data_IF_343234242885
#
_entry.id   IF_343234242885
#
_cell.length_a   1.000
_cell.length_b   1.000
_cell.length_c   1.000
_cell.angle_alpha   90.00
_cell.angle_beta   90.00
_cell.angle_gamma   90.00
#
_symmetry.space_group_name_H-M   'P 1'
#
loop_
_entity.id
_entity.type
_entity.pdbx_description
1 polymer ?
#
# COMPACT_ATOMS: atom_id res chain seq x y z
N UNK A 1 -9.95 -68.40 -8.14
CA UNK A 1 -9.51 -67.31 -7.06
C UNK A 1 -8.31 -66.45 -7.60
N UNK A 2 -9.37 -65.07 -7.38
CA UNK A 2 -8.37 -63.96 -8.14
C UNK A 2 -8.32 -62.92 -7.52
N UNK A 3 -6.93 -62.80 -6.95
CA UNK A 3 -6.48 -61.71 -6.01
C UNK A 3 -6.99 -60.27 -6.62
N UNK A 4 -7.82 -59.53 -5.90
CA UNK A 4 -8.16 -57.52 -5.95
C UNK A 4 -6.87 -57.02 -5.28
N UNK A 5 -5.93 -56.89 -6.11
CA UNK A 5 -4.85 -55.70 -5.97
C UNK A 5 -5.66 -54.12 -5.19
N UNK A 6 -5.45 -53.90 -4.29
CA UNK A 6 -6.45 -53.03 -3.66
C UNK A 6 -5.31 -51.60 -3.72
N UNK A 7 -5.51 -50.35 -4.82
CA UNK A 7 -4.96 -49.77 -5.07
C UNK A 7 -4.94 -48.48 -3.61
N UNK A 8 -4.05 -48.17 -3.22
CA UNK A 8 -4.16 -47.17 -2.50
C UNK A 8 -3.89 -45.66 -2.80
N UNK A 9 -4.84 -44.79 -2.89
CA UNK A 9 -4.41 -43.64 -3.34
C UNK A 9 -4.02 -42.86 -1.99
N UNK A 10 -2.69 -41.76 -2.24
CA UNK A 10 -2.20 -40.82 -1.73
C UNK A 10 -2.95 -39.87 -1.28
N UNK A 11 -3.56 -39.39 0.26
CA UNK A 11 -4.39 -38.30 0.22
C UNK A 11 -4.04 -37.38 0.38
N UNK A 12 -4.23 -36.39 -0.89
CA UNK A 12 -3.44 -35.20 -0.58
C UNK A 12 -3.95 -33.79 0.41
N UNK A 13 -3.17 -34.14 1.58
CA UNK A 13 -3.41 -32.86 2.72
C UNK A 13 -2.97 -31.92 2.44
N UNK A 14 -4.42 -30.86 1.50
CA UNK A 14 -4.10 -29.51 1.95
C UNK A 14 -4.36 -28.77 3.27
N UNK A 15 -3.30 -28.70 3.65
CA UNK A 15 -3.19 -27.55 4.76
C UNK A 15 -3.50 -26.12 4.46
N UNK A 16 -4.57 -25.92 4.94
CA UNK A 16 -4.81 -24.54 4.87
C UNK A 16 -3.52 -23.72 5.09
N UNK A 17 -3.34 -22.47 4.19
CA UNK A 17 -1.94 -21.50 4.28
C UNK A 17 -2.41 -20.64 5.37
N UNK A 18 -2.33 -20.82 6.38
CA UNK A 18 -2.38 -19.55 8.16
C UNK A 18 -1.99 -18.59 6.80
N UNK A 19 -2.87 -17.54 6.89
CA UNK A 19 -2.04 -16.23 6.68
C UNK A 19 -1.21 -15.60 7.65
N UNK A 20 -0.36 -15.32 6.96
CA UNK A 20 0.81 -15.01 8.04
C UNK A 20 0.29 -13.46 8.73
N UNK A 21 0.30 -13.74 9.98
CA UNK A 21 0.08 -12.00 10.40
C UNK A 21 0.75 -11.19 10.40
N UNK A 22 0.11 -10.57 9.76
CA UNK A 22 0.42 -9.16 9.37
C UNK A 22 0.47 -8.25 10.05
N UNK A 23 1.70 -7.39 10.38
CA UNK A 23 1.76 -6.50 11.58
C UNK A 23 0.51 -5.65 11.86
N UNK A 24 0.07 -5.29 12.98
CA UNK A 24 -1.26 -4.46 13.40
C UNK A 24 -0.95 -3.73 12.69
N UNK A 25 -2.40 -2.81 12.28
CA UNK A 25 -2.28 -1.35 12.08
C UNK A 25 -1.74 -0.70 13.13
N UNK A 26 -0.95 0.46 12.83
CA UNK A 26 -0.63 1.63 13.61
C UNK A 26 -1.49 2.38 14.07
N UNK A 27 -2.91 1.91 14.76
CA UNK A 27 -3.65 3.02 14.86
C UNK A 27 -2.88 4.74 14.89
N UNK A 28 -2.10 4.65 16.10
CA UNK A 28 -1.65 5.51 16.90
C UNK A 28 -1.19 6.64 16.21
N UNK A 29 -0.69 6.07 14.86
CA UNK A 29 0.13 6.94 14.02
C UNK A 29 -0.66 7.14 12.83
N UNK A 30 -1.79 6.60 12.71
CA UNK A 30 -3.14 6.53 11.64
C UNK A 30 -4.42 7.66 12.29
N UNK A 31 -4.36 7.98 13.39
CA UNK A 31 -5.19 8.71 14.30
C UNK A 31 -4.81 10.04 14.31
N UNK A 32 -3.28 10.67 14.82
CA UNK A 32 -2.45 11.43 15.08
C UNK A 32 -3.18 12.46 13.68
N UNK A 33 -2.74 13.94 13.96
CA UNK A 33 -2.98 15.36 13.08
C UNK A 33 -1.36 15.67 13.01
N UNK A 34 -1.15 16.17 11.50
CA UNK A 34 -0.51 17.14 11.73
C UNK A 34 1.02 16.46 11.05
N UNK A 35 2.08 16.89 10.29
CA UNK A 35 3.32 15.93 10.26
C UNK A 35 4.24 15.47 11.22
N UNK A 36 4.50 16.62 12.58
CA UNK A 36 5.35 16.14 13.51
C UNK A 36 4.63 15.01 14.44
N UNK A 37 3.68 15.18 14.57
CA UNK A 37 3.35 13.87 15.60
C UNK A 37 2.89 12.34 14.95
N UNK A 38 2.49 12.51 13.82
CA UNK A 38 2.89 11.24 12.61
C UNK A 38 4.16 11.34 12.38
N UNK A 39 5.38 11.47 12.53
CA UNK A 39 6.62 11.25 12.14
C UNK A 39 7.10 11.10 13.78
N UNK A 40 7.06 11.70 14.70
CA UNK A 40 7.05 11.02 15.97
C UNK A 40 7.08 10.08 16.29
N UNK A 41 5.47 9.13 15.92
CA UNK A 41 4.86 8.11 16.10
C UNK A 41 5.21 6.83 15.43
N UNK A 42 6.11 7.29 13.99
CA UNK A 42 6.64 6.44 12.99
C UNK A 42 8.09 6.53 13.55
N UNK A 43 8.24 7.06 14.76
CA UNK A 43 9.85 6.94 15.53
C UNK A 43 11.38 8.31 14.95
N UNK A 44 10.67 9.16 14.11
CA UNK A 44 11.71 9.81 13.71
C UNK A 44 11.57 11.06 15.44
N UNK A 45 13.27 10.75 15.72
CA UNK A 45 13.15 12.12 16.79
C UNK A 45 12.26 13.54 16.73
N UNK A 46 12.05 13.62 17.79
CA UNK A 46 10.89 15.12 18.05
C UNK A 46 10.02 15.27 16.54
N UNK A 47 9.61 14.31 15.53
CA UNK A 47 8.63 14.28 14.87
C UNK A 47 9.69 15.08 13.78
N UNK A 48 10.86 15.28 13.64
CA UNK A 48 11.64 16.23 12.76
C UNK A 48 12.28 15.73 11.61
N UNK A 49 12.42 16.17 10.67
CA UNK A 49 12.93 15.42 9.09
C UNK A 49 13.50 16.57 8.06
N UNK A 50 14.82 16.01 7.44
CA UNK A 50 15.44 17.17 7.02
C UNK A 50 15.36 16.93 5.85
N UNK A 51 14.54 18.14 4.88
CA UNK A 51 15.02 18.32 3.62
C UNK A 51 15.44 18.07 2.92
N UNK A 52 15.13 17.42 1.81
CA UNK A 52 15.99 16.74 0.21
C UNK A 52 15.37 16.92 -0.74
N UNK A 53 16.32 17.31 -2.01
CA UNK A 53 16.06 17.09 -3.46
C UNK A 53 16.18 15.67 -3.80
N UNK A 54 16.97 14.88 -2.86
CA UNK A 54 17.28 13.47 -3.07
C UNK A 54 16.08 12.57 -3.46
N UNK A 55 14.63 13.18 -2.72
CA UNK A 55 13.44 12.24 -2.63
C UNK A 55 12.62 13.24 -3.74
N UNK A 56 11.92 12.60 -4.89
CA UNK A 56 11.58 13.21 -5.90
C UNK A 56 9.99 13.27 -5.80
N UNK A 57 9.31 13.66 -6.18
CA UNK A 57 7.39 13.70 -6.11
C UNK A 57 7.23 13.88 -7.65
N UNK A 58 6.81 13.31 -9.03
CA UNK A 58 6.74 13.17 -9.61
C UNK A 58 5.45 13.86 -10.12
N UNK A 59 5.53 15.17 -11.06
CA UNK A 59 4.00 15.74 -10.96
C UNK A 59 3.13 14.43 -12.00
N UNK A 60 1.70 14.09 -11.66
CA UNK A 60 0.99 13.44 -12.38
C UNK A 60 0.67 14.27 -13.86
N UNK A 61 0.65 13.71 -14.87
CA UNK A 61 0.12 13.95 -16.13
C UNK A 61 -1.28 14.83 -16.27
N UNK A 62 -1.95 14.23 -15.40
CA UNK A 62 -3.14 14.56 -15.33
C UNK A 62 -3.93 14.56 -13.95
N UNK A 63 -4.56 15.39 -13.46
CA UNK A 63 -5.45 15.06 -12.03
C UNK A 63 -6.53 14.84 -12.75
N UNK A 64 -7.11 13.28 -12.19
CA UNK A 64 -8.56 13.40 -12.29
C UNK A 64 -9.43 13.67 -10.67
N UNK A 65 -9.84 14.55 -10.74
CA UNK A 65 -10.38 14.71 -9.77
C UNK A 65 -9.87 14.87 -8.40
N UNK A 66 -10.05 14.07 -7.03
CA UNK A 66 -9.17 13.47 -5.92
C UNK A 66 -8.27 12.29 -6.02
N UNK A 67 -8.55 11.98 -7.09
CA UNK A 67 -7.26 10.85 -7.52
C UNK A 67 -5.68 11.35 -7.64
N UNK A 68 -4.95 10.98 -7.35
CA UNK A 68 -3.81 11.43 -7.62
C UNK A 68 -2.98 10.11 -7.90
N UNK A 69 -2.27 9.97 -8.70
CA UNK A 69 -0.82 9.23 -9.50
C UNK A 69 0.00 10.39 -8.50
N UNK A 70 0.87 9.19 -7.37
CA UNK A 70 1.81 9.60 -6.60
C UNK A 70 2.89 8.37 -7.00
N UNK A 71 4.08 9.33 -7.68
CA UNK A 71 5.42 8.69 -8.41
C UNK A 71 6.95 8.97 -7.61
N UNK A 72 6.91 7.74 -6.84
CA UNK A 72 7.99 8.46 -5.74
C UNK A 72 9.14 7.70 -5.98
N UNK A 73 10.35 8.81 -6.18
CA UNK A 73 11.75 7.97 -6.38
C UNK A 73 12.83 8.91 -5.67
N UNK A 74 14.05 8.51 -5.17
CA UNK A 74 15.05 8.76 -4.36
C UNK A 74 16.51 7.86 -4.74
N UNK A 75 17.53 8.74 -4.41
CA UNK A 75 18.72 8.62 -4.36
C UNK A 75 19.35 8.31 -3.09
N UNK A 76 18.73 8.01 -1.92
CA UNK A 76 18.55 7.38 -0.94
C UNK A 76 18.89 6.59 -0.68
N UNK A 77 20.41 6.06 0.15
CA UNK A 77 20.46 4.41 0.09
C UNK A 77 20.08 3.49 1.65
N UNK A 78 19.65 2.77 1.29
CA UNK A 78 19.30 1.89 2.78
C UNK A 78 18.50 2.62 3.73
N UNK A 79 17.17 2.82 2.49
CA UNK A 79 15.87 3.18 3.03
C UNK A 79 15.18 1.95 3.21
N UNK A 80 14.74 1.81 4.58
CA UNK A 80 13.66 1.32 5.20
C UNK A 80 12.16 1.60 5.69
N UNK A 81 12.01 2.75 5.56
CA UNK A 81 10.84 3.19 5.87
C UNK A 81 10.46 4.36 4.79
N UNK A 82 9.26 4.06 4.14
CA UNK A 82 8.28 5.03 3.63
C UNK A 82 7.36 5.54 4.16
N UNK A 83 6.84 6.87 4.08
CA UNK A 83 5.74 7.31 4.58
C UNK A 83 4.90 8.72 3.59
N UNK A 84 3.86 8.72 3.49
CA UNK A 84 3.15 9.28 2.97
C UNK A 84 1.90 10.12 3.31
N UNK A 85 2.20 11.24 3.67
CA UNK A 85 1.40 12.57 4.68
C UNK A 85 0.58 13.31 3.61
N UNK A 86 -0.79 13.62 3.69
CA UNK A 86 -1.26 14.53 3.33
C UNK A 86 -1.90 15.62 4.34
N UNK A 87 -1.33 17.32 4.56
CA UNK A 87 -1.48 17.77 5.40
C UNK A 87 -2.99 18.02 5.78
N UNK A 88 -3.95 18.68 4.62
CA UNK A 88 -5.43 18.66 4.86
C UNK A 88 -6.42 17.45 4.57
N UNK A 89 -5.93 16.45 4.13
CA UNK A 89 -6.70 15.39 4.54
C UNK A 89 -7.22 14.91 6.56
N UNK A 90 -8.44 14.51 6.19
CA UNK A 90 -8.66 13.83 7.71
C UNK A 90 -7.95 12.84 8.53
N UNK A 91 -7.36 12.17 7.50
CA UNK A 91 -6.50 11.64 8.17
C UNK A 91 -4.67 11.54 7.45
N UNK A 92 -4.30 12.21 7.95
CA UNK A 92 -2.85 13.27 7.56
C UNK A 92 -1.95 11.74 7.21
N UNK A 93 -1.17 10.66 7.67
CA UNK A 93 -0.62 9.58 7.30
C UNK A 93 -1.80 8.95 6.33
N UNK A 94 -1.49 8.64 4.96
CA UNK A 94 -1.75 8.47 3.86
C UNK A 94 -1.32 6.63 3.59
N UNK A 95 0.06 6.58 4.28
CA UNK A 95 -0.13 5.38 3.73
C UNK A 95 1.54 5.61 4.52
N UNK A 96 1.80 3.98 5.33
CA UNK A 96 3.64 3.37 5.50
C UNK A 96 3.94 2.38 5.29
N UNK A 97 5.48 2.49 4.18
CA UNK A 97 5.44 1.45 3.96
C UNK A 97 6.99 0.87 4.65
N UNK A 98 7.02 -0.19 5.00
CA UNK A 98 8.19 -1.03 5.59
C UNK A 98 9.12 -2.04 4.59
N UNK A 99 10.47 -1.63 4.60
CA UNK A 99 11.17 -2.45 2.93
C UNK A 99 12.06 -2.62 3.24
N UNK A 100 11.77 -3.87 3.65
CA UNK A 100 12.91 -5.10 4.10
C UNK A 100 14.38 -5.00 2.86
N UNK A 101 15.24 -5.17 3.47
CA UNK A 101 16.91 -5.05 2.50
C UNK A 101 16.51 -6.16 1.21
N UNK A 102 16.71 -5.16 0.17
CA UNK A 102 16.74 -5.86 -1.32
C UNK A 102 15.49 -5.44 -2.01
N UNK A 103 14.75 -4.34 -1.07
CA UNK A 103 13.27 -3.99 -1.88
C UNK A 103 14.11 -1.87 -1.74
N UNK A 104 13.34 -1.91 -3.24
CA UNK A 104 13.98 -0.37 -3.99
C UNK A 104 12.55 0.47 -3.29
N UNK A 105 13.41 1.32 -2.83
CA UNK A 105 12.13 2.94 -2.25
C UNK A 105 11.67 3.09 -3.28
N UNK A 106 11.63 3.23 -4.41
CA UNK A 106 10.94 3.94 -5.57
C UNK A 106 9.55 2.88 -5.44
N UNK A 107 8.40 4.04 -5.21
CA UNK A 107 7.19 3.50 -5.18
C UNK A 107 6.18 4.21 -5.64
N UNK A 108 4.90 3.17 -6.75
CA UNK A 108 4.01 3.92 -7.17
C UNK A 108 2.27 3.34 -6.48
N UNK A 109 1.75 4.78 -6.06
CA UNK A 109 0.50 4.43 -5.68
C UNK A 109 -0.36 5.40 -6.05
N UNK A 110 -1.14 5.28 -5.73
CA UNK A 110 -2.90 6.44 -6.20
C UNK A 110 -2.97 6.76 -4.74
N UNK A 111 -3.18 8.01 -4.73
CA UNK A 111 -3.91 8.72 -3.71
C UNK A 111 -5.25 9.91 -3.39
N UNK A 112 -6.10 9.85 -2.58
CA UNK A 112 -6.82 10.72 -2.53
C UNK A 112 -6.68 12.26 -2.09
N UNK A 113 -6.54 13.16 -2.34
CA UNK A 113 -6.33 14.61 -1.77
C UNK A 113 -7.16 15.41 -1.71
N UNK A 114 -8.15 15.52 -0.61
CA UNK A 114 -9.66 15.94 -0.35
C UNK A 114 -9.95 17.49 -1.64
N UNK A 115 -8.73 18.18 -0.75
CA UNK A 115 -8.31 19.98 -1.07
C UNK A 115 -6.78 19.98 -1.81
N UNK A 116 -7.11 21.23 -1.95
CA UNK A 116 -5.33 21.48 -2.56
C UNK A 116 -4.82 21.74 -0.71
N UNK A 117 -3.40 20.57 -1.05
CA UNK A 117 -2.86 20.52 -0.06
C UNK A 117 -1.06 20.15 -0.01
N UNK A 118 -0.33 20.45 0.95
CA UNK A 118 0.80 19.94 0.78
C UNK A 118 0.84 17.90 0.74
N UNK A 119 1.28 17.57 -0.13
CA UNK A 119 2.11 16.55 0.37
C UNK A 119 2.97 16.31 0.79
N UNK A 120 3.48 15.44 1.73
CA UNK A 120 5.24 15.45 2.51
C UNK A 120 5.28 13.32 1.75
N UNK A 121 6.53 13.08 1.27
CA UNK A 121 6.98 11.81 1.63
C UNK A 121 8.30 11.86 2.56
N UNK A 122 8.34 11.17 3.37
CA UNK A 122 8.96 11.00 4.17
C UNK A 122 9.53 9.95 4.47
N UNK A 123 10.72 9.42 4.08
CA UNK A 123 11.74 8.25 4.54
C UNK A 123 13.02 7.99 5.47
N UNK A 124 12.69 7.15 5.99
CA UNK A 124 14.33 6.83 6.87
C UNK A 124 14.91 6.10 5.88
N UNK A 125 16.27 6.59 6.20
CA UNK A 125 17.51 6.16 5.54
C UNK A 125 18.83 6.42 6.74
N UNK A 126 19.69 5.11 6.59
CA UNK A 126 20.73 5.21 7.69
C UNK A 126 20.23 5.68 9.51
N UNK A 127 19.27 5.62 9.46
CA UNK A 127 18.50 5.76 10.99
C UNK A 127 17.95 6.89 11.40
N UNK A 128 18.05 7.82 10.24
CA UNK A 128 17.50 9.52 9.87
C UNK A 128 16.19 9.13 8.59
N UNK A 129 15.94 10.77 9.30
CA UNK A 129 14.83 10.66 8.33
C UNK A 129 14.90 11.94 7.47
N UNK A 130 14.33 11.76 6.31
CA UNK A 130 14.61 13.41 5.35
C UNK A 130 13.13 13.33 4.55
N UNK A 131 12.49 14.15 3.93
CA UNK A 131 11.41 14.18 3.46
C UNK A 131 11.54 15.51 1.71
N UNK A 132 10.74 15.17 1.25
CA UNK A 132 10.48 16.50 0.39
C UNK A 132 8.81 16.32 0.41
N UNK A 133 8.44 17.40 -0.10
CA UNK A 133 6.89 18.08 0.00
C UNK A 133 6.59 18.49 -1.44
N UNK A 134 5.40 18.54 -1.95
CA UNK A 134 5.36 18.84 -2.95
C UNK A 134 3.23 19.56 -3.28
N UNK A 135 3.06 20.89 -3.51
CA UNK A 135 1.57 21.07 -3.39
C UNK A 135 0.91 20.16 -4.34
N UNK A 136 -0.08 19.41 -4.06
CA UNK A 136 -1.26 19.03 -4.66
C UNK A 136 -2.19 20.43 -5.16
N UNK A 137 -2.36 20.45 -6.37
CA UNK A 137 -3.86 21.29 -6.52
C UNK A 137 -5.32 20.03 -6.85
N UNK A 138 -6.42 20.29 -5.98
CA UNK A 138 -7.17 19.32 -6.22
C UNK A 138 -8.19 20.47 -7.16
N UNK A 139 -8.96 19.92 -8.38
CA UNK A 139 -9.65 20.39 -9.00
C UNK A 139 -11.42 20.06 -8.32
N UNK A 140 -11.36 20.60 -7.74
CA UNK A 140 -12.95 20.15 -7.13
C UNK A 140 -13.61 19.01 -7.25
N UNK A 141 -14.47 18.78 -6.12
CA UNK A 141 -15.15 17.39 -6.21
C UNK A 141 -14.52 16.42 -4.95
N UNK A 142 -15.44 16.81 -3.91
CA UNK A 142 -14.96 16.25 -2.22
C UNK A 142 -14.86 14.72 -2.24
N UNK A 143 -13.91 14.21 -1.64
CA UNK A 143 -14.00 12.87 -1.47
C UNK A 143 -15.24 12.26 -1.10
N UNK A 144 -16.49 12.65 -1.38
CA UNK A 144 -17.58 12.58 -0.92
C UNK A 144 -18.35 11.21 -1.49
N UNK A 145 -18.02 10.91 -3.01
CA UNK A 145 -18.66 10.21 -3.79
C UNK A 145 -18.40 8.82 -3.48
N UNK A 146 -19.51 8.21 -2.87
CA UNK A 146 -19.51 6.40 -2.77
C UNK A 146 -19.57 6.79 -4.90
N UNK A 147 -18.32 6.38 -5.80
CA UNK A 147 -18.47 5.94 -7.28
C UNK A 147 -19.32 5.17 -7.24
N UNK A 148 -20.55 5.14 -8.22
CA UNK A 148 -21.14 4.52 -9.03
C UNK A 148 -20.61 3.37 -9.13
N UNK A 149 -20.64 2.51 -8.73
CA UNK A 149 -20.29 0.55 -8.85
C UNK A 149 -20.28 -0.28 -7.65
N UNK A 150 -20.22 -1.34 -8.06
CA UNK A 150 -20.59 -2.30 -6.74
C UNK A 150 -19.23 -2.30 -5.69
N UNK A 151 -20.42 -2.18 -4.72
CA UNK A 151 -19.14 -2.44 -3.20
C UNK A 151 -18.93 -3.14 -2.67
N UNK A 152 -17.89 -3.54 -3.56
CA UNK A 152 -17.24 -5.23 -3.03
C UNK A 152 -15.43 -5.05 -3.21
N UNK A 153 -15.17 -6.20 -1.83
CA UNK A 153 -13.96 -6.07 -1.99
C UNK A 153 -13.65 -7.47 -3.01
N UNK A 154 -12.64 -7.54 -3.38
CA UNK A 154 -12.23 -8.80 -4.61
C UNK A 154 -10.92 -9.35 -4.51
N UNK A 155 -10.08 -9.46 -5.36
CA UNK A 155 -8.87 -10.61 -6.10
C UNK A 155 -7.76 -9.14 -5.82
N UNK A 156 -6.94 -9.40 -5.87
CA UNK A 156 -5.85 -8.86 -6.59
C UNK A 156 -4.67 -9.20 -7.26
N UNK A 157 -5.13 -8.24 -8.77
CA UNK A 157 -4.32 -8.70 -9.44
C UNK A 157 -2.26 -7.96 -9.33
N UNK A 158 -1.80 -9.46 -9.78
CA UNK A 158 -0.59 -9.08 -9.43
C UNK A 158 0.27 -9.48 -10.76
N UNK A 159 1.13 -8.70 -11.23
CA UNK A 159 2.21 -8.70 -12.42
C UNK A 159 3.34 -8.12 -11.99
N UNK A 160 3.67 -9.23 -11.77
CA UNK A 160 5.77 -8.95 -11.17
C UNK A 160 5.85 -9.62 -12.71
N UNK A 161 6.92 -8.91 -13.45
CA UNK A 161 8.13 -8.93 -13.77
C UNK A 161 9.43 -8.89 -14.02
N UNK A 162 10.34 -10.02 -14.18
CA UNK A 162 11.77 -9.65 -14.20
C UNK A 162 12.07 -8.41 -15.20
N UNK A 163 13.01 -7.65 -14.48
CA UNK A 163 13.79 -6.68 -15.45
C UNK A 163 15.08 -5.94 -14.91
N UNK A 164 16.34 -6.13 -15.54
CA UNK A 164 17.65 -5.85 -15.07
C UNK A 164 18.16 -6.83 -13.99
N UNK A 165 17.69 -7.97 -13.73
CA UNK A 165 17.97 -8.61 -12.36
C UNK A 165 16.99 -8.55 -11.06
N UNK A 166 16.12 -7.84 -11.56
CA UNK A 166 15.00 -6.93 -10.41
C UNK A 166 13.69 -7.43 -10.70
N UNK A 167 12.98 -7.50 -9.52
CA UNK A 167 11.77 -8.18 -9.84
C UNK A 167 10.85 -6.86 -9.83
N UNK A 168 9.80 -6.00 -10.87
CA UNK A 168 9.12 -5.26 -10.82
C UNK A 168 7.53 -5.76 -10.52
N UNK A 169 6.84 -5.42 -9.63
CA UNK A 169 5.67 -5.85 -9.12
C UNK A 169 4.90 -4.65 -9.40
N UNK A 170 3.95 -5.16 -10.16
CA UNK A 170 2.50 -4.03 -10.33
C UNK A 170 1.57 -4.82 -10.22
N UNK A 171 0.94 -4.09 -8.74
CA UNK A 171 -0.52 -4.86 -8.27
C UNK A 171 -1.71 -3.94 -7.93
N UNK A 172 -2.96 -4.34 -7.74
CA UNK A 172 -4.28 -3.74 -8.43
C UNK A 172 -5.00 -4.77 -7.16
N UNK A 173 -5.66 -4.26 -6.43
CA UNK A 173 -6.41 -4.35 -5.17
C UNK A 173 -8.04 -4.08 -5.58
N UNK A 174 -9.00 -5.18 -5.87
CA UNK A 174 -10.45 -4.86 -5.91
C UNK A 174 -10.67 -4.03 -4.79
N UNK A 175 -11.35 -2.97 -4.17
CA UNK A 175 -11.46 -2.95 -3.19
C UNK A 175 -12.26 -1.21 -3.06
N UNK A 176 -13.23 -1.24 -2.33
CA UNK A 176 -14.37 0.19 -2.46
C UNK A 176 -13.23 1.68 -2.33
N UNK A 177 -12.00 1.09 -1.01
CA UNK A 177 -11.49 2.59 -0.15
C UNK A 177 -12.42 3.53 0.30
N UNK A 178 -13.92 3.34 0.81
CA UNK A 178 -14.63 4.09 1.41
C UNK A 178 -13.78 5.27 2.28
N UNK A 179 -13.70 6.76 2.54
CA UNK A 179 -13.35 7.47 2.92
C UNK A 179 -14.27 8.10 4.09
N UNK A 180 -13.70 8.45 4.95
CA UNK A 180 -14.37 8.86 6.35
C UNK A 180 -15.07 10.12 5.76
N UNK A 181 -15.67 10.99 4.88
CA UNK A 181 -15.94 11.66 3.92
C UNK A 181 -17.48 11.52 3.24
N UNK A 182 -17.26 10.00 3.14
CA UNK A 182 -18.35 9.65 1.66
C UNK A 182 -19.85 9.61 2.29
N UNK A 183 -20.47 9.97 1.71
CA UNK A 183 -21.85 10.08 1.97
C UNK A 183 -22.55 9.17 0.66
N UNK A 184 -23.66 9.20 1.08
CA UNK A 184 -24.85 8.59 0.16
C UNK A 184 -25.29 9.22 -0.59
N UNK A 185 -26.71 8.98 -1.34
CA UNK A 185 -27.07 9.71 -2.70
C UNK A 185 -28.52 10.96 -1.45
N UNK A 186 -28.33 9.88 -0.68
CA UNK A 186 -29.29 10.94 0.67
C UNK A 186 -28.34 12.11 1.58
N UNK A 187 -27.11 11.73 1.39
CA UNK A 187 -26.35 12.78 2.45
C UNK A 187 -26.14 12.27 3.18
N UNK A 188 -26.32 11.13 3.54
CA UNK A 188 -26.00 10.47 4.87
C UNK A 188 -24.37 10.05 5.02
N UNK A 189 -23.64 10.28 5.94
CA UNK A 189 -22.65 9.30 6.65
C UNK A 189 -22.55 7.51 6.32
N UNK A 190 -21.50 7.65 5.03
CA UNK A 190 -21.18 6.10 4.94
C UNK A 190 -20.19 5.81 5.71
N UNK A 191 -20.20 4.53 6.30
CA UNK A 191 -19.09 4.05 7.10
C UNK A 191 -17.91 3.74 6.49
N UNK A 192 -16.61 4.15 6.59
CA UNK A 192 -15.22 3.93 6.03
C UNK A 192 -15.49 2.28 5.95
N UNK A 193 -14.52 1.84 4.84
CA UNK A 193 -14.13 0.87 4.42
C UNK A 193 -13.30 0.41 3.71
N UNK A 194 -12.24 0.56 4.04
CA UNK A 194 -10.59 0.14 3.74
C UNK A 194 -9.31 -0.47 4.14
N UNK A 195 -8.61 -1.04 3.30
CA UNK A 195 -7.77 -1.56 3.51
C UNK A 195 -6.58 -1.13 5.16
N UNK A 196 -6.36 -2.17 5.59
CA UNK A 196 -5.13 -1.62 6.37
C UNK A 196 -4.14 -2.02 6.57
N UNK A 197 -3.87 -3.21 6.11
CA UNK A 197 -2.51 -3.85 6.14
C UNK A 197 -2.57 -4.25 4.76
N UNK A 198 -1.14 -4.12 4.19
CA UNK A 198 -0.50 -5.36 3.06
C UNK A 198 0.42 -5.31 3.91
N UNK A 199 0.96 -7.33 2.85
CA UNK A 199 1.93 -7.54 2.90
C UNK A 199 2.17 -8.34 1.89
N UNK A 200 3.49 -7.90 0.74
CA UNK A 200 4.17 -8.93 -0.36
C UNK A 200 5.24 -9.55 0.37
N UNK A 201 5.48 -10.47 -0.44
CA UNK A 201 6.06 -11.69 0.19
C UNK A 201 6.69 -12.83 -1.14
N UNK A 202 7.92 -13.00 -1.34
CA UNK A 202 8.61 -14.08 -2.48
C UNK A 202 9.05 -15.19 -1.46
N UNK A 203 9.29 -16.53 -1.83
CA UNK A 203 9.26 -17.81 -1.02
C UNK A 203 9.06 -17.15 0.70
N UNK A 204 7.94 -17.01 1.05
CA UNK A 204 7.97 -16.64 2.93
C UNK A 204 8.93 -15.65 3.24
N UNK A 205 9.53 -15.10 2.64
CA UNK A 205 9.83 -13.54 3.14
C UNK A 205 9.52 -12.70 2.72
N UNK A 206 9.05 -11.61 3.36
CA UNK A 206 8.28 -10.46 3.33
C UNK A 206 9.25 -9.93 2.49
N UNK A 207 9.10 -8.90 1.16
CA UNK A 207 9.57 -8.02 0.36
C UNK A 207 8.93 -6.54 0.80
N UNK A 208 7.63 -6.35 1.28
CA UNK A 208 7.32 -5.21 1.43
C UNK A 208 6.01 -5.42 2.33
N UNK A 209 6.15 -4.53 3.48
CA UNK A 209 4.64 -4.29 4.69
C UNK A 209 4.16 -2.76 3.94
N UNK A 210 3.35 -2.57 3.98
CA UNK A 210 2.62 -1.53 3.69
C UNK A 210 1.11 -1.37 5.16
N UNK A 211 1.02 -0.43 5.39
CA UNK A 211 -0.09 0.25 6.19
C UNK A 211 -1.36 1.34 5.62
N UNK A 212 -2.37 1.24 5.50
CA UNK A 212 -2.82 2.32 4.49
C UNK A 212 -3.84 2.72 5.45
N UNK A 213 -4.37 4.27 4.61
CA UNK A 213 -5.67 4.77 5.47
C UNK A 213 -6.77 5.13 4.59
N UNK A 214 -7.79 5.69 4.59
CA UNK A 214 -9.06 5.35 3.44
C UNK A 214 -8.40 6.76 2.74
N UNK A 215 -7.26 7.39 3.20
CA UNK A 215 -7.03 8.22 1.56
C UNK A 215 -6.03 7.42 0.55
N UNK A 216 -5.75 6.48 0.62
CA UNK A 216 -5.51 5.34 -0.71
C UNK A 216 -6.76 5.30 -1.56
N UNK A 217 -6.65 5.49 -2.88
CA UNK A 217 -7.48 5.55 -4.13
C UNK A 217 -7.98 4.23 -4.29
N UNK A 218 -9.62 4.68 -4.27
CA UNK A 218 -10.28 3.00 -5.21
C UNK A 218 -9.32 2.22 -5.77
N UNK A 219 -9.66 1.21 -5.75
CA UNK A 219 -8.59 -0.44 -6.21
C UNK A 219 -7.41 0.03 -5.88
N UNK A 220 -7.07 0.19 -4.81
CA UNK A 220 -5.90 0.53 -4.42
C UNK A 220 -4.54 -0.43 -5.46
N UNK A 221 -3.62 0.36 -5.92
CA UNK A 221 -2.49 0.37 -6.92
C UNK A 221 -1.22 0.51 -6.39
N UNK A 222 -0.05 -0.47 -6.39
CA UNK A 222 0.79 -0.69 -5.72
C UNK A 222 1.50 -1.07 -6.73
N UNK A 223 3.01 -0.33 -7.46
CA UNK A 223 4.38 -0.53 -7.95
C UNK A 223 5.50 -0.78 -6.74
N UNK A 224 6.51 -1.37 -7.01
CA UNK A 224 7.38 -1.62 -6.36
C UNK A 224 8.67 -2.88 -6.71
N UNK A 225 9.65 -2.99 -6.35
CA UNK A 225 10.76 -3.38 -6.81
C UNK A 225 11.42 -4.08 -6.19
N UNK A 226 11.85 -5.47 -6.02
CA UNK A 226 12.41 -6.31 -4.77
C UNK A 226 13.84 -7.10 -5.79
N UNK A 227 14.57 -7.47 -5.18
CA UNK A 227 15.87 -8.20 -5.60
C UNK A 227 15.85 -9.68 -4.96
N UNK A 228 16.46 -10.26 -5.62
CA UNK A 228 16.59 -12.04 -5.14
C UNK A 228 16.04 -13.16 -5.79
N UNK A 229 14.45 -12.64 -6.79
CA UNK A 229 13.87 -13.58 -6.79
C UNK A 229 14.50 -13.63 -8.71
N UNK A 230 13.46 -14.62 -9.21
CA UNK A 230 14.19 -15.45 -10.49
C UNK A 230 12.39 -15.32 -11.25
N UNK A 231 12.61 -15.90 -12.58
CA UNK A 231 11.29 -16.33 -13.79
C UNK A 231 10.93 -17.17 -13.02
N UNK A 232 9.64 -17.70 -12.91
CA UNK A 232 9.53 -18.90 -12.50
C UNK A 232 8.63 -18.68 -10.94
N UNK A 233 9.31 -17.89 -10.35
CA UNK A 233 9.04 -17.90 -8.95
C UNK A 233 7.54 -17.01 -8.41
N UNK A 234 7.06 -16.97 -7.11
CA UNK A 234 5.90 -16.80 -7.07
C UNK A 234 5.76 -15.35 -6.55
N UNK A 235 5.57 -14.24 -6.37
CA UNK A 235 5.12 -13.29 -5.18
C UNK A 235 3.78 -13.30 -4.99
N UNK A 236 3.54 -13.46 -3.63
CA UNK A 236 2.08 -13.58 -3.14
C UNK A 236 2.20 -12.00 -2.39
N UNK A 237 0.54 -11.61 -2.52
CA UNK A 237 -0.02 -10.04 -1.92
C UNK A 237 -1.11 -10.96 -0.71
N UNK A 238 -0.87 -10.98 0.64
CA UNK A 238 -1.51 -10.71 0.96
C UNK A 238 -2.41 -9.07 1.74
N UNK A 239 -3.45 -9.31 2.06
CA UNK A 239 -3.96 -8.28 2.93
C UNK A 239 -5.08 -7.89 3.69
N UNK A 240 -5.64 -7.07 4.98
CA UNK A 240 -6.57 -7.30 5.75
C UNK A 240 -7.27 -5.83 5.63
N UNK A 241 -8.33 -5.88 5.58
CA UNK A 241 -9.40 -4.31 6.19
C UNK A 241 -9.73 -4.35 7.36
N UNK A 242 -10.49 -2.67 7.72
CA UNK A 242 -11.04 -2.34 8.92
C UNK A 242 -12.58 -3.24 9.31
N UNK A 243 -12.68 -4.08 8.44
CA UNK A 243 -14.00 -5.09 8.05
C UNK A 243 -13.58 -6.24 8.94
N UNK A 244 -12.48 -6.57 9.05
CA UNK A 244 -11.64 -7.74 9.29
C UNK A 244 -12.05 -9.12 7.57
N UNK A 245 -12.25 -8.58 6.94
CA UNK A 245 -11.98 -8.80 5.64
C UNK A 245 -10.19 -9.08 5.26
N UNK A 246 -10.24 -10.54 4.62
CA UNK A 246 -8.22 -10.25 4.41
C UNK A 246 -8.58 -11.44 2.86
N UNK A 247 -7.85 -11.29 2.40
CA UNK A 247 -7.23 -12.12 1.42
C UNK A 247 -5.72 -11.80 0.87
N UNK A 248 -5.72 -13.08 0.14
CA UNK A 248 -3.90 -13.44 -0.42
C UNK A 248 -4.23 -14.22 -1.70
N UNK A 249 -3.43 -13.28 -3.05
CA UNK A 249 -3.62 -13.94 -4.20
C UNK A 249 -2.24 -13.80 -4.45
N UNK A 250 -1.77 -14.72 -5.50
CA UNK A 250 -0.21 -14.82 -6.13
C UNK A 250 -0.22 -14.53 -7.55
N UNK A 251 1.01 -13.88 -7.82
CA UNK A 251 1.49 -13.94 -9.49
C UNK A 251 3.03 -14.73 -9.54
N UNK A 252 2.96 -14.84 -10.97
CA UNK A 252 4.48 -15.84 -11.55
C UNK A 252 5.37 -14.81 -11.71
N UNK A 253 6.17 -15.02 -11.27
CA UNK A 253 7.48 -13.69 -12.12
C UNK A 253 7.87 -14.22 -13.58
N UNK A 254 7.41 -13.37 -14.81
CA UNK A 254 7.37 -13.81 -15.92
C UNK A 254 8.79 -12.86 -16.56
#
# INVERSE_FOLDING_TARGET
MFMQGMVLMPAFCTTPLRAQNVAGWNRAAFSAKGFTDVLRLLGAPNGVVTETSAIQIAEPDTTEGVKIRLDITTRLSQVDQVAILVEKNPTTLTAWFQLPAGTDPNLLTHIKVAETSVVMVAMRSEGKWWAARRTFTSIGGGCGGAGEGTLQAGSTLIRPVMREGRTLVRSRITHPMISQLARDAAGKPIAPWFIQTLRASHQGRTVLDAQFSTAIARDASLNFVFSGAKTGDRVQIAWSDNRGESRSDEGIIV
#
